data_IF_722641273709
#
_entry.id   IF_722641273709
#
_cell.length_a   1.000
_cell.length_b   1.000
_cell.length_c   1.000
_cell.angle_alpha   90.00
_cell.angle_beta   90.00
_cell.angle_gamma   90.00
#
_symmetry.space_group_name_H-M   'P 1'
#
loop_
_entity.id
_entity.type
_entity.pdbx_description
1 polymer ?
#
# COMPACT_ATOMS: atom_id res chain seq x y z
N UNK A 1 -4.10 11.38 13.65
CA UNK A 1 -3.11 10.08 13.40
C UNK A 1 -3.12 9.37 11.86
N UNK A 2 -1.66 9.13 12.17
CA UNK A 2 -1.38 8.69 10.88
C UNK A 2 -1.36 6.84 11.13
N UNK A 3 -1.43 5.92 10.37
CA UNK A 3 -1.59 4.65 10.77
C UNK A 3 -0.82 3.97 9.52
N UNK A 4 0.27 3.28 10.16
CA UNK A 4 1.27 2.11 9.02
C UNK A 4 0.50 0.90 9.10
N UNK A 5 0.27 0.41 7.82
CA UNK A 5 0.29 -0.97 7.72
C UNK A 5 1.53 -1.53 7.21
N UNK A 6 2.28 -2.47 7.81
CA UNK A 6 3.18 -3.49 7.43
C UNK A 6 2.70 -4.37 7.26
N UNK A 7 2.34 -4.84 6.13
CA UNK A 7 1.20 -6.20 6.12
C UNK A 7 0.65 -5.97 4.37
N UNK A 8 1.72 -5.80 3.32
CA UNK A 8 1.14 -5.79 2.06
C UNK A 8 -0.25 -6.92 1.80
N UNK A 9 -1.20 -6.89 1.30
CA UNK A 9 -2.49 -7.10 1.53
C UNK A 9 -2.52 -8.61 0.42
N UNK A 10 -1.77 -10.03 0.73
CA UNK A 10 -1.34 -10.73 -0.43
C UNK A 10 -2.94 -11.52 -0.49
N UNK A 11 -3.70 -11.40 -1.74
CA UNK A 11 -3.95 -11.82 -2.56
C UNK A 11 -4.01 -12.95 -2.96
N UNK A 12 -4.17 -14.17 -3.27
CA UNK A 12 -4.25 -15.51 -3.72
C UNK A 12 -3.54 -15.56 -5.33
N UNK A 13 -2.89 -15.93 -6.00
CA UNK A 13 -2.80 -15.39 -7.37
C UNK A 13 -3.14 -15.87 -7.80
N UNK A 14 -4.25 -17.05 -7.64
CA UNK A 14 -5.47 -17.57 -8.45
C UNK A 14 -6.70 -16.34 -8.48
N UNK A 15 -7.02 -15.73 -7.90
CA UNK A 15 -7.79 -14.35 -7.65
C UNK A 15 -7.55 -13.18 -7.71
N UNK A 16 -6.08 -12.80 -8.48
CA UNK A 16 -5.77 -11.77 -9.31
C UNK A 16 -6.94 -11.45 -10.28
N UNK A 17 -6.66 -10.15 -10.62
CA UNK A 17 -7.90 -9.56 -11.59
C UNK A 17 -8.97 -9.47 -11.39
N UNK A 18 -9.34 -9.84 -10.16
CA UNK A 18 -11.21 -10.37 -9.95
C UNK A 18 -11.93 -9.48 -9.17
N UNK A 19 -10.83 -7.86 -9.05
CA UNK A 19 -11.20 -6.83 -8.16
C UNK A 19 -10.88 -6.89 -6.77
N UNK A 20 -10.85 -8.01 -6.04
CA UNK A 20 -10.50 -8.54 -4.56
C UNK A 20 -9.71 -7.38 -4.05
N UNK A 21 -8.61 -6.90 -4.14
CA UNK A 21 -7.32 -6.49 -3.71
C UNK A 21 -8.25 -5.10 -3.35
N UNK A 22 -9.08 -4.88 -4.54
CA UNK A 22 -9.58 -3.20 -4.05
C UNK A 22 -10.37 -3.09 -3.00
N UNK A 23 -11.20 -4.62 -3.05
CA UNK A 23 -12.34 -4.50 -2.34
C UNK A 23 -11.66 -5.04 -0.71
N UNK A 24 -10.58 -5.60 -0.45
CA UNK A 24 -9.65 -5.31 0.71
C UNK A 24 -9.29 -4.26 1.12
N UNK A 25 -8.94 -3.41 0.17
CA UNK A 25 -8.61 -2.04 0.58
C UNK A 25 -9.41 -1.03 0.73
N UNK A 26 -10.28 -1.37 0.27
CA UNK A 26 -11.58 -0.13 0.45
C UNK A 26 -12.30 -0.47 1.93
N UNK A 27 -12.23 -1.73 2.08
CA UNK A 27 -12.91 -2.67 3.89
C UNK A 27 -11.74 -1.84 4.91
N UNK A 28 -10.38 -1.83 4.60
CA UNK A 28 -9.52 -1.41 5.44
C UNK A 28 -9.78 0.08 5.62
N UNK A 29 -10.33 0.88 4.34
CA UNK A 29 -9.95 2.27 4.48
C UNK A 29 -11.41 3.27 4.88
N UNK A 30 -12.46 1.99 4.56
CA UNK A 30 -13.94 2.76 5.64
C UNK A 30 -13.74 3.30 7.12
N UNK A 31 -13.57 1.94 8.05
CA UNK A 31 -13.73 1.90 9.08
C UNK A 31 -12.37 2.83 9.42
N UNK A 32 -11.14 3.66 8.68
CA UNK A 32 -10.26 4.41 9.14
C UNK A 32 -10.53 5.56 8.87
N UNK A 33 -11.10 5.73 7.96
CA UNK A 33 -11.97 7.11 7.85
C UNK A 33 -13.24 7.44 8.35
N UNK A 34 -13.73 6.51 8.99
CA UNK A 34 -14.88 6.56 9.92
C UNK A 34 -14.14 7.16 11.60
N UNK A 35 -13.22 6.65 11.49
CA UNK A 35 -12.37 7.31 13.12
C UNK A 35 -11.52 8.75 12.78
N UNK A 36 -11.74 9.02 12.08
CA UNK A 36 -11.32 10.58 11.84
C UNK A 36 -9.43 10.34 11.10
N UNK A 37 -9.42 9.04 10.68
CA UNK A 37 -8.02 8.98 10.29
C UNK A 37 -8.02 10.01 8.60
N UNK A 38 -6.18 10.51 8.97
CA UNK A 38 -6.45 11.67 7.30
C UNK A 38 -5.50 10.61 6.52
N UNK A 39 -4.86 9.89 6.43
CA UNK A 39 -3.54 9.37 5.60
C UNK A 39 -3.31 8.09 6.32
N UNK A 40 -3.39 7.18 5.06
CA UNK A 40 -2.56 6.04 5.04
C UNK A 40 -1.30 6.11 4.42
N UNK A 41 -0.39 5.33 5.10
CA UNK A 41 0.51 4.88 4.59
C UNK A 41 0.93 3.56 4.73
N UNK A 42 1.81 3.16 3.33
CA UNK A 42 1.89 1.66 3.05
C UNK A 42 3.42 1.88 2.57
N UNK A 43 4.88 0.96 3.11
CA UNK A 43 5.85 0.41 3.14
C UNK A 43 6.08 -0.81 2.59
N UNK A 44 6.73 -0.65 1.60
CA UNK A 44 7.66 -1.75 0.65
C UNK A 44 8.67 -1.95 0.13
N UNK A 45 9.29 -3.16 0.18
CA UNK A 45 10.68 -3.75 -0.56
C UNK A 45 10.50 -3.28 -2.28
N UNK A 46 11.62 -2.78 -2.21
CA UNK A 46 11.76 -2.01 -3.74
C UNK A 46 12.42 -3.54 -4.98
N UNK A 47 12.54 -4.14 -4.10
CA UNK A 47 13.13 -5.72 -5.12
C UNK A 47 12.26 -6.92 -4.74
N UNK A 48 11.98 -7.89 -5.18
CA UNK A 48 11.24 -9.26 -4.87
C UNK A 48 9.85 -9.60 -5.66
N UNK A 49 9.03 -10.17 -4.72
CA UNK A 49 7.95 -10.50 -5.56
C UNK A 49 7.20 -9.52 -5.72
N UNK A 50 7.24 -8.41 -5.07
CA UNK A 50 6.47 -7.12 -4.88
C UNK A 50 5.54 -6.08 -6.06
N UNK A 51 6.44 -6.36 -7.35
CA UNK A 51 6.47 -5.68 -7.73
C UNK A 51 4.81 -5.55 -8.55
N UNK A 52 3.80 -6.37 -8.41
CA UNK A 52 1.98 -6.62 -8.33
C UNK A 52 1.80 -5.28 -7.60
N UNK A 53 2.22 -5.71 -6.07
CA UNK A 53 1.56 -4.42 -4.90
C UNK A 53 2.05 -3.19 -5.36
N UNK A 54 3.36 -2.86 -5.89
CA UNK A 54 3.72 -1.63 -6.40
C UNK A 54 3.13 -1.08 -7.26
N UNK A 55 2.12 -1.77 -8.12
CA UNK A 55 1.72 -1.66 -9.61
C UNK A 55 0.54 -1.72 -9.27
N UNK A 56 -0.01 -2.17 -7.88
CA UNK A 56 -1.60 -2.07 -6.92
C UNK A 56 -1.95 -0.58 -6.29
N UNK A 57 -0.89 -0.06 -5.92
CA UNK A 57 -0.80 1.05 -4.82
C UNK A 57 -1.45 2.18 -5.96
N UNK A 58 -0.88 2.66 -6.94
CA UNK A 58 -1.45 3.50 -7.72
C UNK A 58 -3.00 3.76 -8.01
N UNK A 59 -3.51 1.93 -8.43
CA UNK A 59 -4.89 2.04 -8.70
C UNK A 59 -5.64 2.13 -8.13
N UNK A 60 -5.22 2.01 -6.46
CA UNK A 60 -6.26 2.38 -4.95
C UNK A 60 -6.16 3.87 -4.97
N UNK A 61 -5.23 4.75 -6.20
CA UNK A 61 -5.05 5.89 -5.29
C UNK A 61 -4.47 6.55 -4.57
N UNK A 62 -3.18 5.57 -4.62
CA UNK A 62 -2.19 5.94 -3.46
C UNK A 62 -0.98 6.81 -4.49
N UNK A 63 0.04 7.55 -3.72
CA UNK A 63 0.70 7.92 -4.84
C UNK A 63 2.18 7.52 -4.29
N UNK A 64 2.94 7.26 -4.58
CA UNK A 64 4.48 6.71 -4.58
C UNK A 64 5.55 8.03 -3.46
N UNK A 65 5.02 8.57 -2.38
CA UNK A 65 5.04 9.96 -1.41
C UNK A 65 7.19 9.49 -1.44
N UNK A 66 7.85 9.01 -1.28
CA UNK A 66 8.83 8.79 -0.60
C UNK A 66 9.78 7.28 -1.21
N UNK A 67 10.89 7.60 -1.09
CA UNK A 67 11.84 6.15 -1.70
C UNK A 67 13.17 6.41 -0.82
N UNK A 68 13.08 5.47 -0.05
CA UNK A 68 14.67 5.51 1.02
C UNK A 68 15.96 4.64 0.68
N UNK A 69 16.86 4.64 0.10
CA UNK A 69 17.50 3.82 -0.89
C UNK A 69 18.42 2.99 0.40
N UNK A 70 18.20 1.27 -0.32
CA UNK A 70 19.43 0.59 0.93
C UNK A 70 18.72 0.10 2.07
N UNK A 71 17.41 0.56 1.90
CA UNK A 71 16.98 0.56 3.45
C UNK A 71 16.72 -0.78 4.24
N UNK A 72 16.41 -1.52 3.51
CA UNK A 72 16.93 -2.99 3.81
C UNK A 72 17.75 -4.27 3.49
N UNK A 73 18.62 -3.43 2.12
CA UNK A 73 19.32 -4.65 1.95
C UNK A 73 20.47 -3.46 1.10
N UNK A 74 21.66 -3.71 0.28
CA UNK A 74 22.24 -3.34 -0.66
C UNK A 74 21.04 -3.70 -2.15
N UNK A 75 21.04 -2.22 -2.74
CA UNK A 75 19.98 -2.74 -4.20
C UNK A 75 18.57 -3.01 -3.90
N UNK A 76 18.42 -2.81 -2.29
CA UNK A 76 16.52 -2.86 -1.79
C UNK A 76 16.53 -2.41 -1.29
N UNK A 77 15.60 -1.30 -1.79
CA UNK A 77 14.88 0.50 -1.48
C UNK A 77 13.92 0.04 -0.47
N UNK A 78 13.55 1.06 0.50
CA UNK A 78 11.86 1.19 1.32
C UNK A 78 11.46 2.19 0.03
N UNK A 79 10.24 1.72 -0.28
CA UNK A 79 9.31 2.73 -1.37
C UNK A 79 7.86 3.02 -0.19
N UNK A 80 7.90 4.34 0.11
CA UNK A 80 6.45 4.70 0.65
C UNK A 80 5.58 5.03 -0.30
N UNK A 81 4.14 4.48 0.16
CA UNK A 81 3.04 5.10 -0.71
C UNK A 81 2.11 5.78 0.24
N UNK A 82 1.66 6.81 -0.10
CA UNK A 82 0.29 7.64 0.66
C UNK A 82 -0.38 7.79 -0.13
N UNK A 83 -1.78 7.74 1.27
CA UNK A 83 -3.30 7.90 0.54
C UNK A 83 -4.09 8.81 1.62
N UNK A 84 -4.40 10.05 1.26
CA UNK A 84 -5.22 11.32 1.82
C UNK A 84 -6.61 10.37 1.70
N UNK A 85 -7.63 10.54 2.92
CA UNK A 85 -8.50 10.16 3.49
C UNK A 85 -9.18 11.23 3.70
N UNK A 86 -8.76 12.06 3.61
CA UNK A 86 -9.43 13.61 3.67
C UNK A 86 -10.02 13.97 2.47
N UNK A 87 -11.31 14.20 1.97
CA UNK A 87 -12.12 14.72 1.21
C UNK A 87 -11.69 16.52 1.30
#
# INVERSE_FOLDING_TARGET
>A
MATSMSNDPLVSPDSHGQGHGRALMSFAEEPLAARGARLIIVETSSVGGFERARAFYPKCGYTEEARIRNFYALGDDKIVFSKSLTV
#
